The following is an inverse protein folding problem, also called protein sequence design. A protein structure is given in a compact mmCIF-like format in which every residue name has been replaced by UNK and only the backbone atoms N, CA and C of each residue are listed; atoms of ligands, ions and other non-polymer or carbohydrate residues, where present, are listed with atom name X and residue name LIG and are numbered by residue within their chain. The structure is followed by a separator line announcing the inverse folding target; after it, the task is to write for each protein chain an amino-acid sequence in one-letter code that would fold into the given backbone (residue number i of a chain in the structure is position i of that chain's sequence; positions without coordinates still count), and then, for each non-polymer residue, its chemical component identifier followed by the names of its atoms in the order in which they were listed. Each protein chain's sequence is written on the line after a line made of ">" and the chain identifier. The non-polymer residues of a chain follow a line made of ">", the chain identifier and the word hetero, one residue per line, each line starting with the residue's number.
data_IF_330237998484
#
_entry.id   IF_330237998484
#
_cell.length_a   1.000
_cell.length_b   1.000
_cell.length_c   1.000
_cell.angle_alpha   90.00
_cell.angle_beta   90.00
_cell.angle_gamma   90.00
#
_symmetry.space_group_name_H-M   'P 1'
#
loop_
_entity.id
_entity.type
_entity.pdbx_description
1 polymer ?
#
# COMPACT_ATOMS: atom_id res chain seq x y z
N UNK A 1 -13.43 7.44 -18.27
CA UNK A 1 -12.07 7.79 -17.18
C UNK A 1 -12.58 7.11 -16.42
N UNK A 2 -12.14 6.19 -15.85
CA UNK A 2 -12.19 5.60 -14.33
C UNK A 2 -11.27 6.22 -13.33
N UNK A 3 -12.02 6.63 -12.21
CA UNK A 3 -10.91 7.61 -11.68
C UNK A 3 -11.11 6.55 -10.60
N UNK A 4 -10.10 5.95 -9.80
CA UNK A 4 -9.82 4.94 -8.52
C UNK A 4 -9.43 5.82 -7.56
N UNK A 5 -10.55 5.46 -6.61
CA UNK A 5 -10.38 5.60 -4.86
C UNK A 5 -8.73 5.24 -4.69
N UNK A 6 -8.40 6.44 -3.01
CA UNK A 6 -7.40 6.33 -3.01
C UNK A 6 -6.83 4.72 -2.38
N UNK A 7 -7.75 3.63 -1.79
CA UNK A 7 -7.73 2.70 -1.18
C UNK A 7 -7.27 1.54 -2.66
N UNK A 8 -8.05 1.80 -4.21
CA UNK A 8 -7.49 1.05 -5.05
C UNK A 8 -6.48 1.28 -5.34
N UNK A 9 -6.07 2.62 -5.64
CA UNK A 9 -4.96 3.10 -6.05
C UNK A 9 -3.57 2.60 -5.07
N UNK A 10 -4.52 2.28 -4.20
CA UNK A 10 -2.54 2.05 -3.10
C UNK A 10 -2.85 0.41 -3.16
N UNK A 11 -3.81 -0.41 -3.19
CA UNK A 11 -4.03 -1.63 -3.68
C UNK A 11 -3.16 -2.32 -5.17
N UNK A 12 -3.22 -1.55 -5.92
CA UNK A 12 -2.84 -1.13 -7.18
C UNK A 12 -1.57 -1.28 -7.12
N UNK A 13 -1.24 -0.49 -6.03
CA UNK A 13 0.57 -0.07 -6.30
C UNK A 13 1.22 -2.03 -5.28
N UNK A 14 0.89 -1.79 -4.41
CA UNK A 14 0.71 -3.04 -3.82
C UNK A 14 0.96 -3.89 -4.94
N UNK A 15 -0.25 -4.57 -5.85
CA UNK A 15 0.27 -5.43 -5.91
C UNK A 15 1.09 -5.92 -7.33
N UNK A 16 1.74 -4.24 -7.67
CA UNK A 16 2.57 -4.10 -8.96
C UNK A 16 3.83 -4.33 -8.00
N UNK A 17 3.99 -3.84 -7.10
CA UNK A 17 5.35 -3.60 -6.20
C UNK A 17 5.48 -4.94 -5.46
N UNK A 18 4.60 -6.26 -5.16
CA UNK A 18 4.78 -7.62 -4.82
C UNK A 18 4.97 -8.66 -6.66
N UNK A 19 4.11 -7.80 -7.44
CA UNK A 19 4.68 -8.81 -8.73
C UNK A 19 6.13 -8.32 -9.03
N UNK A 20 6.44 -7.21 -9.10
CA UNK A 20 8.04 -6.83 -9.31
C UNK A 20 9.15 -7.85 -8.73
N UNK A 21 8.74 -8.12 -7.65
CA UNK A 21 9.49 -8.52 -6.57
C UNK A 21 9.37 -10.41 -6.61
N UNK A 22 8.03 -11.15 -7.28
CA UNK A 22 8.31 -11.86 -7.71
C UNK A 22 7.65 -12.98 -6.11
N UNK A 23 6.69 -11.97 -5.61
CA UNK A 23 6.19 -12.80 -4.05
C UNK A 23 4.97 -12.86 -4.42
N UNK A 24 4.15 -13.97 -3.74
CA UNK A 24 3.02 -14.56 -3.88
C UNK A 24 2.35 -13.59 -2.89
N UNK A 25 1.02 -13.37 -2.71
CA UNK A 25 0.28 -12.75 -1.60
C UNK A 25 0.65 -13.46 -0.24
N UNK A 26 0.44 -14.91 -0.52
CA UNK A 26 0.93 -15.54 1.49
C UNK A 26 2.21 -14.83 1.84
N UNK A 27 3.17 -15.01 0.78
CA UNK A 27 4.28 -14.68 1.10
C UNK A 27 4.89 -13.13 1.81
N UNK A 28 3.50 -12.02 1.50
CA UNK A 28 3.78 -11.01 1.49
C UNK A 28 3.36 -10.92 3.22
N UNK A 29 2.05 -11.58 3.14
CA UNK A 29 0.99 -12.01 4.35
C UNK A 29 1.50 -12.16 5.79
N UNK A 30 2.64 -13.36 5.26
CA UNK A 30 3.65 -13.85 6.68
C UNK A 30 4.14 -12.91 6.86
N UNK A 31 4.88 -11.93 5.98
CA UNK A 31 6.17 -10.71 6.22
C UNK A 31 5.62 -9.78 7.29
N UNK A 32 4.07 -9.46 6.96
CA UNK A 32 3.38 -8.22 7.52
C UNK A 32 2.86 -9.01 8.82
N UNK A 33 2.58 -10.08 9.12
CA UNK A 33 1.83 -10.67 9.73
C UNK A 33 0.27 -10.45 10.05
N UNK A 34 -0.11 -10.75 8.39
CA UNK A 34 -1.78 -10.44 8.21
C UNK A 34 -2.05 -12.10 7.75
N UNK A 35 -3.54 -12.33 7.16
CA UNK A 35 -3.86 -13.47 6.82
C UNK A 35 -3.47 -13.21 5.29
N UNK A 36 -3.68 -13.97 4.02
CA UNK A 36 -3.63 -13.89 2.49
C UNK A 36 -4.27 -13.54 1.93
N UNK A 37 -5.63 -13.62 2.51
CA UNK A 37 -7.33 -12.78 2.08
C UNK A 37 -7.05 -11.28 2.51
N UNK A 38 -5.99 -11.10 3.48
CA UNK A 38 -6.42 -9.60 3.97
C UNK A 38 -5.39 -9.42 2.96
N UNK A 39 -4.22 -9.51 2.26
CA UNK A 39 -3.52 -9.06 1.25
C UNK A 39 -4.75 -8.94 0.71
N UNK A 40 -4.95 -9.62 -0.31
CA UNK A 40 -6.17 -9.86 -1.65
C UNK A 40 -6.85 -8.74 -1.24
N UNK A 41 -7.64 -8.65 -0.02
CA UNK A 41 -8.45 -7.33 0.16
C UNK A 41 -7.95 -6.34 0.36
N UNK A 42 -6.60 -5.94 0.57
CA UNK A 42 -5.42 -4.55 0.12
C UNK A 42 -5.57 -4.31 -0.98
N UNK A 43 -5.22 -5.60 -1.82
CA UNK A 43 -4.79 -5.10 -3.22
C UNK A 43 -6.26 -4.98 -4.13
N UNK A 44 -7.13 -5.73 -3.58
CA UNK A 44 -8.72 -5.25 -4.54
C UNK A 44 -8.87 -3.56 -4.33
N UNK A 45 -8.37 -3.18 -3.09
CA UNK A 45 -8.74 -1.69 -2.51
C UNK A 45 -10.30 -1.87 -1.81
N UNK A 46 -10.19 -2.91 -1.48
CA UNK A 46 -11.99 -2.88 -0.57
C UNK A 46 -11.71 -2.44 0.86
N UNK A 47 -10.63 -2.42 1.32
CA UNK A 47 -10.27 -1.98 2.90
C UNK A 47 -10.11 -0.40 2.70
N UNK A 48 -10.93 0.65 3.30
CA UNK A 48 -10.67 1.53 3.25
C UNK A 48 -9.70 2.43 3.99
N UNK A 49 -9.10 1.86 5.34
CA UNK A 49 -8.13 2.16 6.37
C UNK A 49 -7.61 0.89 6.41
N UNK A 50 -6.40 1.04 6.16
CA UNK A 50 -4.75 0.10 6.04
C UNK A 50 -4.47 0.53 7.58
N UNK A 51 -3.85 0.15 8.94
CA UNK A 51 -3.75 1.05 9.92
C UNK A 51 -2.15 1.07 9.71
N UNK A 52 -1.60 2.50 10.05
CA UNK A 52 -0.42 2.81 9.87
C UNK A 52 0.79 1.91 9.82
N UNK A 53 1.04 0.86 10.97
CA UNK A 53 1.39 -0.06 11.37
C UNK A 53 1.96 -1.24 10.34
N UNK A 54 0.25 -1.38 9.88
CA UNK A 54 0.42 -2.43 8.55
C UNK A 54 0.84 -1.64 7.21
N UNK A 55 0.64 -0.64 6.80
CA UNK A 55 1.27 0.02 5.88
C UNK A 55 3.37 0.31 6.12
N UNK A 56 3.20 0.53 6.97
CA UNK A 56 5.15 0.76 7.37
C UNK A 56 5.21 -0.93 7.09
N UNK A 57 4.90 -1.55 7.33
CA UNK A 57 5.38 -3.42 7.67
C UNK A 57 5.06 -3.62 5.87
N UNK A 58 4.15 -3.31 4.82
CA UNK A 58 4.54 -3.30 4.13
C UNK A 58 5.20 -2.61 2.74
N UNK A 59 5.48 -1.66 3.50
CA UNK A 59 6.76 -0.68 3.03
C UNK A 59 8.12 -1.37 3.06
N UNK A 60 8.29 -1.75 4.46
CA UNK A 60 9.61 -2.86 4.69
C UNK A 60 9.20 -3.79 3.64
N UNK A 61 8.27 -4.49 3.82
CA UNK A 61 8.56 -5.84 2.93
C UNK A 61 8.53 -5.54 1.29
N UNK A 62 8.13 -4.62 0.92
CA UNK A 62 7.80 -4.37 -0.68
C UNK A 62 8.81 -3.59 -0.92
N UNK A 63 9.93 -2.87 -0.42
CA UNK A 63 10.98 -2.16 -0.96
C UNK A 63 10.19 -0.54 -1.54
N UNK A 64 9.34 -0.67 -0.69
CA UNK A 64 8.38 0.84 -0.75
C UNK A 64 8.50 2.09 -0.15
N UNK A 65 8.92 3.24 -0.90
CA UNK A 65 9.49 4.03 0.28
C UNK A 65 8.21 4.22 1.11
N UNK A 66 8.87 5.01 2.28
CA UNK A 66 7.88 5.08 3.33
C UNK A 66 6.68 6.17 3.21
N UNK A 67 7.85 7.57 2.39
CA UNK A 67 6.91 8.41 2.31
C UNK A 67 5.81 8.19 1.02
N UNK A 68 5.82 7.13 0.47
CA UNK A 68 4.89 6.64 -0.98
C UNK A 68 3.53 6.07 0.06
N UNK A 69 4.06 5.04 1.00
CA UNK A 69 2.72 4.39 1.46
C UNK A 69 2.09 5.27 2.11
N UNK A 70 2.82 6.10 3.08
CA UNK A 70 1.96 7.08 4.30
C UNK A 70 1.37 8.33 3.43
N UNK A 71 1.94 8.73 2.17
CA UNK A 71 1.41 9.84 1.54
C UNK A 71 0.63 8.99 0.29
N UNK A 72 -0.27 8.14 0.42
CA UNK A 72 -1.05 7.60 -0.74
C UNK A 72 -1.50 8.46 -1.63
N UNK A 73 -2.53 9.11 -0.79
CA UNK A 73 -3.31 10.29 -1.17
C UNK A 73 -2.56 11.56 -1.76
N UNK A 74 -2.83 12.15 -2.79
CA UNK A 74 -2.90 13.07 -3.14
C UNK A 74 -3.12 14.09 -2.17
N UNK A 75 -3.82 14.13 -1.37
CA UNK A 75 -4.36 15.37 -0.17
C UNK A 75 -2.85 15.52 0.63
N UNK A 76 -2.05 14.05 0.86
CA UNK A 76 -1.61 14.06 1.87
C UNK A 76 0.02 14.41 1.52
N UNK A 77 0.08 13.92 -0.18
CA UNK A 77 1.19 14.50 -1.06
C UNK A 77 1.48 15.76 -0.85
N UNK A 78 -0.09 16.85 -0.98
CA UNK A 78 0.31 18.07 -1.21
C UNK A 78 0.87 18.49 0.39
N UNK A 79 0.53 17.95 1.53
CA UNK A 79 0.73 18.28 3.12
C UNK A 79 2.08 18.16 2.98
N UNK A 80 2.68 17.09 2.18
CA UNK A 80 3.78 16.77 2.52
C UNK A 80 4.91 17.66 1.75
N UNK A 81 4.76 18.31 0.72
CA UNK A 81 5.23 19.20 -0.31
C UNK A 81 5.29 20.32 1.05
N UNK A 82 4.22 20.68 0.88
CA UNK A 82 4.13 21.69 2.15
C UNK A 82 5.54 21.91 3.00
N UNK A 83 5.38 21.14 3.80
CA UNK A 83 6.10 20.94 5.16
C UNK A 83 7.63 20.97 4.03
N UNK A 84 7.92 20.57 3.51
CA UNK A 84 9.56 20.44 2.60
C UNK A 84 10.38 21.63 2.20
N UNK A 85 8.95 22.44 1.93
CA UNK A 85 9.33 23.89 1.12
C UNK A 85 9.33 25.33 2.53
#
# INVERSE_FOLDING_TARGET
>A
MMNLTEQEELGLTLFHKRKKLGLLQGEVAAMVGVEKPTISAYECGVVKNIALRTRVKLAQALDWSLEEILYDSEKDCLKLRRFKE
#
